data_IF_490996101872
#
_entry.id   IF_490996101872
#
_cell.length_a   1.000
_cell.length_b   1.000
_cell.length_c   1.000
_cell.angle_alpha   90.00
_cell.angle_beta   90.00
_cell.angle_gamma   90.00
#
_symmetry.space_group_name_H-M   'P 1'
#
loop_
_entity.id
_entity.type
_entity.pdbx_description
1 polymer ?
#
# COMPACT_ATOMS: atom_id res chain seq x y z
N UNK A 1 19.60 17.40 8.82
CA UNK A 1 19.49 17.06 7.08
C UNK A 1 18.22 15.28 7.18
N UNK A 2 18.61 14.62 7.75
CA UNK A 2 18.06 12.98 8.24
C UNK A 2 16.76 13.16 8.25
N UNK A 3 16.66 14.29 9.29
CA UNK A 3 14.86 14.25 10.20
C UNK A 3 13.76 15.07 8.35
N UNK A 4 14.25 15.63 7.38
CA UNK A 4 13.86 16.53 6.87
C UNK A 4 13.25 15.68 5.27
N UNK A 5 14.29 14.51 5.73
CA UNK A 5 14.09 13.75 3.85
C UNK A 5 13.01 12.57 4.87
N UNK A 6 13.25 12.13 5.71
CA UNK A 6 11.91 11.40 6.66
C UNK A 6 10.73 11.84 6.53
N UNK A 7 10.82 13.25 6.37
CA UNK A 7 9.14 14.16 6.41
C UNK A 7 8.94 13.60 4.97
N UNK A 8 9.74 14.56 4.37
CA UNK A 8 9.36 14.45 2.53
C UNK A 8 8.98 12.74 2.11
N UNK A 9 9.78 11.95 2.39
CA UNK A 9 9.45 10.72 1.65
C UNK A 9 8.35 9.73 2.30
N UNK A 10 8.23 10.09 3.76
CA UNK A 10 6.66 9.76 4.28
C UNK A 10 5.24 10.59 3.66
N UNK A 11 5.87 11.54 3.52
CA UNK A 11 4.56 12.57 2.87
C UNK A 11 4.72 12.00 1.35
N UNK A 12 5.70 11.87 0.40
CA UNK A 12 5.11 11.15 -0.88
C UNK A 12 4.91 9.75 -0.93
N UNK A 13 5.30 8.74 -0.07
CA UNK A 13 4.56 7.30 0.29
C UNK A 13 3.44 7.49 0.43
N UNK A 14 2.88 8.12 1.30
CA UNK A 14 1.06 8.42 1.96
C UNK A 14 1.04 9.25 0.91
N UNK A 15 0.49 9.50 0.22
CA UNK A 15 0.22 10.88 -1.07
C UNK A 15 0.07 9.54 -2.23
N UNK A 16 0.96 9.10 -2.36
CA UNK A 16 1.73 8.22 -3.15
C UNK A 16 0.49 6.77 -2.88
N UNK A 17 -0.20 6.15 -2.02
CA UNK A 17 -1.16 5.26 -1.61
C UNK A 17 -2.21 5.86 -1.42
N UNK A 18 -2.30 6.51 -1.01
CA UNK A 18 -3.89 7.80 -1.47
C UNK A 18 -4.15 7.46 -3.34
N UNK A 19 -3.30 8.16 -3.34
CA UNK A 19 -3.79 8.22 -4.63
C UNK A 19 -4.23 7.07 -5.86
N UNK A 20 -3.25 6.12 -5.74
CA UNK A 20 -3.52 4.52 -6.27
C UNK A 20 -4.89 4.32 -5.70
N UNK A 21 -5.25 4.33 -4.16
CA UNK A 21 -6.41 3.77 -4.04
C UNK A 21 -7.14 4.14 -4.12
N UNK A 22 -7.18 6.03 -4.17
CA UNK A 22 -8.78 6.54 -5.18
C UNK A 22 -8.51 6.08 -6.18
N UNK A 23 -8.03 6.13 -7.16
CA UNK A 23 -7.73 5.59 -8.60
C UNK A 23 -8.57 4.10 -8.44
N UNK A 24 -8.50 3.62 -7.76
CA UNK A 24 -9.07 2.02 -7.15
C UNK A 24 -10.35 2.17 -7.46
N UNK A 25 -10.70 2.63 -6.12
CA UNK A 25 -11.51 2.86 -5.54
C UNK A 25 -12.60 3.48 -6.47
N UNK A 26 -12.61 4.33 -7.32
CA UNK A 26 -13.74 5.41 -7.90
C UNK A 26 -14.02 3.96 -9.48
N UNK A 27 -13.49 3.38 -9.87
CA UNK A 27 -13.61 2.56 -10.79
C UNK A 27 -13.21 0.89 -9.92
N UNK A 28 -13.62 0.62 -9.28
CA UNK A 28 -13.63 -1.07 -8.31
C UNK A 28 -14.04 -2.23 -9.30
N UNK A 29 -15.08 -1.80 -10.43
CA UNK A 29 -15.31 -3.28 -11.05
C UNK A 29 -14.46 -2.97 -12.60
N UNK A 30 -13.94 -2.10 -12.68
CA UNK A 30 -12.67 -1.78 -14.06
C UNK A 30 -11.33 -2.42 -12.90
N UNK A 31 -11.24 -2.21 -11.79
CA UNK A 31 -10.12 -2.69 -10.95
C UNK A 31 -10.22 -4.75 -11.19
N UNK A 32 -11.24 -4.71 -10.75
CA UNK A 32 -11.84 -6.23 -10.76
C UNK A 32 -11.31 -7.00 -12.35
N UNK A 33 -12.15 -6.73 -13.18
CA UNK A 33 -11.45 -6.85 -14.43
C UNK A 33 -9.84 -6.42 -14.87
N UNK A 34 -9.20 -5.89 -14.17
CA UNK A 34 -8.03 -5.90 -14.09
C UNK A 34 -7.56 -6.84 -13.71
N UNK A 35 -7.78 -7.13 -12.25
CA UNK A 35 -7.16 -8.58 -11.26
C UNK A 35 -7.29 -9.93 -11.85
N UNK A 36 -8.62 -9.92 -13.34
CA UNK A 36 -8.89 -11.23 -13.87
C UNK A 36 -8.04 -11.10 -14.37
N UNK A 37 -7.65 -10.50 -15.05
CA UNK A 37 -6.00 -10.58 -16.16
C UNK A 37 -5.26 -11.63 -15.75
N UNK A 38 -5.07 -11.39 -13.76
CA UNK A 38 -4.24 -12.29 -12.85
C UNK A 38 -4.06 -13.50 -13.43
N UNK A 39 -5.22 -13.85 -13.44
CA UNK A 39 -5.30 -15.45 -13.48
C UNK A 39 -5.00 -16.12 -12.36
N UNK A 40 -5.03 -15.20 -10.94
CA UNK A 40 -4.80 -16.11 -9.88
C UNK A 40 -5.75 -16.26 -8.78
N UNK A 41 -7.19 -15.69 -8.86
CA UNK A 41 -7.91 -15.35 -8.27
C UNK A 41 -9.46 -15.93 -9.23
N UNK A 42 -10.63 -16.56 -8.40
CA UNK A 42 -11.83 -16.68 -9.14
C UNK A 42 -12.71 -15.44 -8.68
N UNK A 43 -13.74 -15.65 -10.06
CA UNK A 43 -14.08 -14.45 -10.27
C UNK A 43 -15.19 -13.89 -9.50
N UNK A 44 -15.46 -14.68 -8.14
CA UNK A 44 -16.40 -14.31 -7.94
C UNK A 44 -15.84 -13.48 -5.94
N UNK A 45 -14.67 -13.53 -5.96
CA UNK A 45 -13.71 -12.46 -4.94
C UNK A 45 -13.25 -11.66 -5.88
N UNK A 46 -13.29 -11.32 -6.87
CA UNK A 46 -12.43 -10.28 -7.68
C UNK A 46 -12.86 -9.11 -7.23
N UNK A 47 -14.51 -8.67 -6.95
CA UNK A 47 -14.98 -7.51 -6.61
C UNK A 47 -14.65 -7.02 -4.76
N UNK A 48 -14.77 -7.66 -3.85
CA UNK A 48 -14.35 -7.82 -2.57
C UNK A 48 -12.93 -7.82 -2.53
N UNK A 49 -11.61 -8.22 -3.64
CA UNK A 49 -10.87 -8.39 -3.32
C UNK A 49 -10.22 -6.58 -3.84
N UNK A 50 -10.75 -6.37 -4.78
CA UNK A 50 -10.31 -5.48 -5.16
C UNK A 50 -10.83 -4.07 -4.41
N UNK A 51 -11.89 -4.13 -3.31
CA UNK A 51 -12.17 -3.23 -2.32
C UNK A 51 -11.14 -3.46 -1.11
N UNK A 52 -11.34 -4.54 -1.01
CA UNK A 52 -10.20 -4.62 0.22
C UNK A 52 -8.92 -4.27 0.16
N UNK A 53 -8.28 -4.38 -1.08
CA UNK A 53 -7.06 -4.15 -1.42
C UNK A 53 -7.02 -2.25 -1.53
N UNK A 54 -7.72 -1.51 -1.94
CA UNK A 54 -7.66 -0.28 -2.37
C UNK A 54 -8.44 0.29 -0.52
N UNK A 55 -9.22 0.15 0.01
CA UNK A 55 -8.96 0.33 1.52
C UNK A 55 -8.44 0.25 2.27
N UNK A 56 -7.40 -0.91 2.05
CA UNK A 56 -5.89 -0.96 2.68
C UNK A 56 -5.09 -0.25 2.59
N UNK A 57 -4.75 0.46 1.06
CA UNK A 57 -3.80 1.28 0.49
C UNK A 57 -4.25 2.86 1.02
N UNK A 58 -5.68 2.71 1.13
CA UNK A 58 -6.14 4.68 1.95
C UNK A 58 -5.80 4.41 3.37
N UNK A 59 -6.18 3.39 3.67
CA UNK A 59 -6.02 3.65 5.78
C UNK A 59 -4.29 3.38 5.68
N UNK A 60 -3.72 3.19 5.40
CA UNK A 60 -2.12 2.86 5.47
C UNK A 60 -1.79 4.16 5.47
N UNK A 61 -2.07 4.91 3.72
CA UNK A 61 -1.15 5.89 3.05
C UNK A 61 -2.24 6.99 4.75
N UNK A 62 -2.98 7.44 5.02
CA UNK A 62 -3.85 8.27 5.81
C UNK A 62 -2.92 8.34 6.85
N UNK A 63 -3.31 6.79 7.63
CA UNK A 63 -2.28 6.65 8.60
C UNK A 63 -0.99 7.05 8.59
N UNK A 64 -0.03 7.02 7.74
CA UNK A 64 1.08 6.95 7.46
C UNK A 64 1.24 8.44 7.45
N UNK A 65 0.53 9.63 7.16
CA UNK A 65 0.16 10.65 7.03
C UNK A 65 0.41 11.21 8.62
N UNK A 66 -1.24 10.80 8.77
CA UNK A 66 -2.26 11.49 10.42
C UNK A 66 -0.88 11.17 11.00
N UNK A 67 -0.36 9.73 11.68
CA UNK A 67 0.52 9.27 12.62
C UNK A 67 1.45 10.03 13.19
N UNK A 68 2.24 10.49 14.25
CA UNK A 68 3.58 11.14 14.47
C UNK A 68 4.67 9.76 14.35
N UNK A 69 3.96 8.41 14.65
CA UNK A 69 4.89 7.57 14.95
C UNK A 69 4.39 6.40 14.23
N UNK A 70 4.39 6.12 12.68
CA UNK A 70 3.38 5.67 11.78
C UNK A 70 4.26 4.08 12.22
N UNK A 71 4.44 3.38 12.58
CA UNK A 71 5.49 2.40 12.97
C UNK A 71 4.60 1.16 11.90
N UNK A 72 3.06 0.77 12.64
CA UNK A 72 2.06 -0.24 12.14
C UNK A 72 1.80 -0.06 10.54
N UNK A 73 1.65 1.25 10.05
CA UNK A 73 1.22 1.70 8.92
C UNK A 73 2.60 1.91 7.72
N UNK A 74 3.81 1.96 7.97
CA UNK A 74 4.98 2.24 7.61
C UNK A 74 5.19 0.35 7.21
N UNK A 75 5.10 -0.77 8.05
CA UNK A 75 4.75 -2.22 7.65
C UNK A 75 4.18 -2.66 6.72
N UNK A 76 2.76 -2.06 7.05
CA UNK A 76 1.76 -2.38 5.82
C UNK A 76 2.05 -1.72 4.66
N UNK A 77 2.40 -0.58 4.35
CA UNK A 77 3.05 -0.46 3.17
C UNK A 77 4.04 -0.99 2.56
N UNK A 78 5.38 -1.44 3.41
CA UNK A 78 6.03 -2.60 3.14
C UNK A 78 5.60 -3.53 2.81
N UNK A 79 4.52 -3.83 3.30
CA UNK A 79 3.82 -5.54 2.72
C UNK A 79 3.64 -5.38 1.26
N UNK A 80 2.79 -4.13 1.59
CA UNK A 80 1.81 -4.13 0.06
C UNK A 80 2.56 -3.87 -0.79
N UNK A 81 3.82 -3.18 -0.70
CA UNK A 81 5.04 -2.77 -1.95
C UNK A 81 5.45 -4.35 -2.22
N UNK A 82 5.59 -5.26 -1.40
CA UNK A 82 6.47 -6.56 -1.70
C UNK A 82 5.29 -7.17 -1.91
N UNK A 83 4.24 -7.71 -2.01
CA UNK A 83 2.86 -8.25 -2.50
C UNK A 83 2.65 -8.07 -4.19
N UNK A 84 2.78 -6.53 -4.66
CA UNK A 84 2.81 -6.10 -5.87
C UNK A 84 4.09 -6.46 -6.60
N UNK A 85 5.31 -6.55 -6.17
CA UNK A 85 6.70 -6.73 -6.85
C UNK A 85 6.65 -8.43 -6.96
N UNK A 86 6.24 -9.53 -5.76
CA UNK A 86 6.34 -10.51 -6.16
C UNK A 86 5.01 -10.73 -7.16
N UNK A 87 3.76 -10.27 -7.00
CA UNK A 87 3.19 -10.53 -8.15
C UNK A 87 3.26 -10.12 -9.38
N UNK A 88 3.88 -8.63 -9.53
CA UNK A 88 4.92 -8.49 -10.73
C UNK A 88 5.84 -9.36 -11.38
N UNK A 89 6.56 -9.99 -10.21
CA UNK A 89 7.57 -11.38 -10.92
C UNK A 89 7.10 -11.93 -11.40
N UNK A 90 5.68 -12.65 -10.40
CA UNK A 90 5.39 -13.87 -11.33
C UNK A 90 4.49 -14.00 -12.43
N UNK A 91 4.01 -12.84 -12.66
CA UNK A 91 3.14 -12.88 -13.98
C UNK A 91 4.22 -12.43 -14.98
N UNK A 92 5.24 -11.92 -15.05
CA UNK A 92 6.13 -11.81 -15.80
C UNK A 92 6.93 -13.19 -15.97
N UNK A 93 7.20 -13.61 -14.99
CA UNK A 93 7.69 -15.48 -15.42
C UNK A 93 6.95 -16.16 -15.47
N UNK A 94 5.26 -15.78 -15.92
CA UNK A 94 4.35 -16.60 -16.47
C UNK A 94 4.10 -15.97 -18.16
N UNK A 95 5.01 -15.50 -18.62
CA UNK A 95 4.70 -14.69 -20.12
C UNK A 95 3.59 -13.97 -19.84
N UNK A 96 2.78 -13.40 -18.99
CA UNK A 96 1.47 -12.77 -19.18
C UNK A 96 1.86 -11.37 -19.86
N UNK A 97 1.20 -11.06 -20.89
CA UNK A 97 1.71 -9.55 -21.06
C UNK A 97 0.39 -8.88 -20.67
N UNK A 98 0.73 -8.35 -19.55
CA UNK A 98 -0.86 -7.27 -19.02
C UNK A 98 -0.23 -5.83 -19.43
N UNK A 99 -1.31 -5.22 -20.55
CA UNK A 99 -1.38 -4.01 -20.56
C UNK A 99 -1.75 -2.63 -19.52
N UNK A 100 -2.22 -3.52 -18.32
CA UNK A 100 -2.49 -2.17 -17.09
C UNK A 100 -2.40 -3.75 -15.91
N UNK A 101 -0.99 -2.76 -15.10
CA UNK A 101 -0.84 -3.14 -13.95
C UNK A 101 -2.04 -3.06 -12.54
N UNK A 102 -2.80 -2.04 -13.53
CA UNK A 102 -3.71 -1.84 -12.14
C UNK A 102 -3.49 -1.20 -10.81
N UNK A 103 -2.51 -0.26 -10.83
CA UNK A 103 -2.09 0.51 -9.76
C UNK A 103 -2.68 1.88 -9.15
N UNK A 104 -3.26 2.73 -10.35
CA UNK A 104 -3.40 3.58 -10.50
C UNK A 104 -5.32 3.01 -10.68
N UNK A 105 -5.89 1.79 -10.87
CA UNK A 105 -7.25 1.47 -11.93
C UNK A 105 -7.05 1.93 -13.03
N UNK A 106 -8.35 1.81 -13.79
CA UNK A 106 -8.61 1.89 -15.44
C UNK A 106 -7.98 3.60 -15.93
N UNK A 107 -7.66 4.44 -14.98
CA UNK A 107 -7.33 5.81 -15.65
C UNK A 107 -6.06 5.80 -15.72
N UNK A 108 -4.76 5.04 -15.41
CA UNK A 108 -3.37 5.28 -15.39
C UNK A 108 -3.41 3.90 -15.87
N UNK A 109 -3.32 3.27 -17.39
CA UNK A 109 -2.99 2.00 -17.83
C UNK A 109 -1.42 2.02 -17.79
N UNK A 110 -0.56 1.14 -16.86
CA UNK A 110 1.06 1.22 -16.90
C UNK A 110 1.00 0.15 -17.62
N UNK A 111 1.93 -0.31 -18.90
CA UNK A 111 2.14 -1.67 -19.04
C UNK A 111 3.19 -2.62 -18.60
N UNK A 112 2.70 -3.95 -18.41
CA UNK A 112 3.66 -4.83 -17.16
C UNK A 112 4.88 -5.03 -17.69
N UNK A 113 5.67 -4.59 -17.58
CA UNK A 113 6.99 -4.97 -18.13
C UNK A 113 8.14 -5.27 -17.20
N UNK A 114 9.60 -5.41 -17.71
CA UNK A 114 10.72 -5.81 -16.54
C UNK A 114 10.72 -4.72 -16.10
N UNK A 115 10.31 -3.27 -16.46
CA UNK A 115 10.83 -1.88 -15.98
C UNK A 115 10.04 -1.89 -14.83
N UNK A 116 8.69 -2.43 -14.80
CA UNK A 116 7.16 -2.30 -13.87
C UNK A 116 8.09 -2.95 -12.53
N UNK A 117 8.47 -4.18 -12.89
CA UNK A 117 8.98 -5.20 -11.39
C UNK A 117 9.93 -4.33 -10.89
N UNK A 118 10.74 -3.47 -11.88
CA UNK A 118 12.11 -3.01 -11.19
C UNK A 118 11.62 -1.49 -9.76
N UNK A 119 10.73 -0.66 -10.85
CA UNK A 119 9.95 0.18 -9.70
C UNK A 119 9.59 -0.31 -8.56
N UNK A 120 8.77 -1.76 -8.89
CA UNK A 120 8.14 -1.86 -7.53
C UNK A 120 9.11 -2.49 -6.46
N UNK A 121 10.35 -2.74 -6.84
CA UNK A 121 11.94 -3.88 -6.37
C UNK A 121 12.23 -2.12 -5.78
N UNK A 122 12.17 -1.47 -6.63
CA UNK A 122 12.87 0.54 -5.84
C UNK A 122 11.77 0.80 -4.67
N UNK A 123 10.94 0.56 -4.93
CA UNK A 123 9.27 1.17 -4.18
C UNK A 123 9.38 0.46 -2.67
N UNK A 124 9.75 -1.29 -2.54
CA UNK A 124 9.66 -2.04 -1.57
C UNK A 124 10.99 -1.65 -1.13
N UNK A 125 12.32 -1.28 -1.54
CA UNK A 125 13.45 -0.95 -1.11
C UNK A 125 13.04 0.02 -0.20
N UNK A 126 12.81 1.38 -0.70
CA UNK A 126 12.53 2.47 -0.06
C UNK A 126 11.98 2.24 1.20
N UNK A 127 10.60 1.72 1.32
CA UNK A 127 9.32 1.22 1.82
C UNK A 127 10.48 0.67 3.15
N UNK A 128 11.39 -0.50 2.81
CA UNK A 128 11.61 -0.92 3.85
C UNK A 128 13.03 -0.19 4.47
N UNK A 129 13.40 0.81 3.72
CA UNK A 129 14.37 1.54 3.93
C UNK A 129 13.57 2.45 5.28
N UNK A 130 12.70 3.16 4.76
CA UNK A 130 11.99 4.07 5.98
C UNK A 130 11.61 3.27 7.22
N UNK A 131 11.23 2.14 6.71
CA UNK A 131 10.79 0.72 8.23
C UNK A 131 12.25 0.89 9.27
N UNK A 132 12.98 0.87 8.67
CA UNK A 132 14.25 0.62 9.58
C UNK A 132 14.75 1.38 10.13
N UNK A 133 14.66 3.05 9.65
CA UNK A 133 14.81 4.09 9.92
C UNK A 133 14.23 4.75 10.64
N UNK A 134 13.11 4.51 10.60
CA UNK A 134 11.77 4.87 12.04
C UNK A 134 12.08 3.89 12.85
N UNK A 135 12.35 2.67 12.65
CA UNK A 135 12.39 1.54 13.88
C UNK A 135 13.76 1.97 15.32
N UNK A 136 14.92 2.57 14.52
CA UNK A 136 15.96 3.25 15.35
C UNK A 136 15.64 4.06 16.27
N UNK A 137 14.25 5.21 16.12
CA UNK A 137 13.98 6.26 16.14
C UNK A 137 13.06 6.02 17.19
N UNK A 138 12.10 4.69 17.38
CA UNK A 138 10.72 4.57 17.51
C UNK A 138 10.68 3.35 19.00
N UNK A 139 11.88 3.11 19.57
CA UNK A 139 11.69 2.48 20.71
C UNK A 139 10.52 2.54 21.37
N UNK A 140 9.97 3.20 21.43
CA UNK A 140 8.59 3.06 22.55
C UNK A 140 7.00 2.95 21.94
N UNK A 141 6.92 1.83 22.33
CA UNK A 141 5.29 1.01 21.93
C UNK A 141 4.44 2.13 21.81
N UNK A 142 3.41 1.64 21.04
CA UNK A 142 2.49 2.74 20.70
C UNK A 142 1.08 1.97 21.33
N UNK A 143 0.97 1.17 22.16
CA UNK A 143 0.20 0.41 22.27
C UNK A 143 -0.92 1.34 24.02
N UNK A 144 -0.29 1.97 24.68
CA UNK A 144 -0.27 2.92 25.40
C UNK A 144 -1.08 3.95 25.49
N UNK A 145 -1.23 4.34 24.73
CA UNK A 145 -2.53 5.58 24.89
C UNK A 145 -3.61 5.66 24.21
N UNK A 146 -4.28 4.70 23.98
CA UNK A 146 -5.51 4.56 22.99
C UNK A 146 -6.74 3.92 23.95
N UNK A 147 -6.75 4.25 25.68
CA UNK A 147 -8.16 3.90 26.29
C UNK A 147 -8.11 4.54 27.09
N UNK A 148 -8.98 5.76 27.00
CA UNK A 148 -9.29 6.62 28.29
C UNK A 148 -10.32 5.49 28.87
N UNK A 149 -9.57 5.36 30.24
CA UNK A 149 -10.71 5.04 30.97
C UNK A 149 -11.91 5.60 32.07
N UNK A 150 -12.39 5.74 31.69
CA UNK A 150 -13.91 6.41 31.39
C UNK A 150 -14.96 5.27 31.25
N UNK A 151 -15.09 4.74 32.19
CA UNK A 151 -16.69 4.20 33.10
C UNK A 151 -16.19 4.20 34.25
N UNK A 152 -16.21 5.42 35.08
CA UNK A 152 -16.92 5.66 36.02
C UNK A 152 -18.43 5.85 35.86
N UNK A 153 -19.71 5.03 36.11
CA UNK A 153 -20.80 5.31 36.15
C UNK A 153 -20.66 6.30 37.51
N UNK A 154 -21.50 7.36 37.28
CA UNK A 154 -22.19 7.85 38.77
C UNK A 154 -23.87 6.92 39.16
N UNK A 155 -23.62 7.16 40.12
CA UNK A 155 -24.84 6.57 40.87
C UNK A 155 -25.63 5.41 40.57
#
# INVERSE_FOLDING_TARGET
>A
MKTISLYLLRWALGLLFIATAVGKLLDNRGFAAILQTYQLFPTLILLPLGLLLSLSELILGIELIRQPKPFWPSWGIFFLNLGYAVLAAVTNLRGLNLNNCGCFGVFWARPMTWNTVTEDIILTAVSFAFCILLSHKTKEPYFSKGYPNEIKRPI
#
